data_IF_505338750150
#
_entry.id   IF_505338750150
#
_cell.length_a   1.000
_cell.length_b   1.000
_cell.length_c   1.000
_cell.angle_alpha   90.00
_cell.angle_beta   90.00
_cell.angle_gamma   90.00
#
_symmetry.space_group_name_H-M   'P 1'
#
loop_
_entity.id
_entity.type
_entity.pdbx_description
1 polymer ?
#
# COMPACT_ATOMS: atom_id res chain seq x y z
N UNK A 1 0.65 25.48 8.72
CA UNK A 1 -0.38 25.78 7.82
C UNK A 1 0.11 26.43 6.71
N UNK A 2 0.88 27.83 6.68
CA UNK A 2 1.19 28.22 5.24
C UNK A 2 1.67 27.32 4.78
N UNK A 3 2.80 26.47 4.75
CA UNK A 3 3.81 25.98 4.03
C UNK A 3 3.32 24.73 3.51
N UNK A 4 2.10 24.37 4.18
CA UNK A 4 1.41 22.80 3.26
C UNK A 4 0.44 23.70 2.02
N UNK A 5 -0.33 25.02 2.24
CA UNK A 5 -0.60 25.42 1.68
C UNK A 5 0.08 26.16 -0.17
N UNK A 6 1.12 26.17 0.45
CA UNK A 6 1.90 26.36 -0.83
C UNK A 6 2.39 25.49 -1.63
N UNK A 7 2.74 24.29 -0.80
CA UNK A 7 3.25 23.22 -1.60
C UNK A 7 1.62 22.72 -2.23
N UNK A 8 0.76 22.89 -1.43
CA UNK A 8 -0.51 21.84 -2.18
C UNK A 8 -0.91 22.77 -3.60
N UNK A 9 -0.43 24.39 -3.94
CA UNK A 9 -0.72 25.41 -4.94
C UNK A 9 0.68 25.07 -5.86
N UNK A 10 1.75 25.03 -5.51
CA UNK A 10 3.03 24.46 -6.17
C UNK A 10 3.06 22.96 -7.01
N UNK A 11 2.13 22.06 -6.59
CA UNK A 11 1.93 20.68 -6.89
C UNK A 11 0.31 20.16 -7.02
N UNK A 12 -0.10 20.77 -7.69
CA UNK A 12 -1.71 20.51 -7.94
C UNK A 12 -1.94 19.18 -8.22
N UNK A 13 -2.84 18.50 -7.56
CA UNK A 13 -3.43 16.71 -7.69
C UNK A 13 -3.55 17.18 -8.77
N UNK A 14 -2.66 15.71 -9.64
CA UNK A 14 -3.00 14.88 -10.90
C UNK A 14 -4.84 14.50 -10.54
N UNK A 15 -5.57 14.76 -11.80
CA UNK A 15 -6.73 13.99 -11.70
C UNK A 15 -7.82 14.70 -11.13
N UNK A 16 -8.71 14.18 -9.96
CA UNK A 16 -9.56 14.62 -9.51
C UNK A 16 -9.76 14.71 -8.36
N UNK A 17 -10.64 15.80 -7.31
CA UNK A 17 -10.93 15.90 -6.27
C UNK A 17 -13.04 15.08 -6.23
N UNK A 18 -13.15 14.11 -5.47
CA UNK A 18 -14.29 12.93 -5.13
C UNK A 18 -14.65 13.29 -4.00
N UNK A 19 -16.12 14.05 -3.35
CA UNK A 19 -16.45 13.73 -2.47
C UNK A 19 -16.98 12.41 -2.16
N UNK A 20 -16.24 12.27 -0.42
CA UNK A 20 -16.83 10.92 -0.28
C UNK A 20 -17.19 10.78 1.29
N UNK A 21 -18.68 11.05 1.68
CA UNK A 21 -19.10 11.23 2.59
C UNK A 21 -18.21 12.84 3.60
N UNK A 22 -18.79 13.94 2.78
CA UNK A 22 -18.33 15.29 2.87
C UNK A 22 -16.97 15.24 3.08
N UNK A 23 -15.60 14.22 2.93
CA UNK A 23 -14.26 14.86 2.71
C UNK A 23 -14.12 14.39 0.88
N UNK A 24 -13.29 15.31 0.75
CA UNK A 24 -12.55 15.42 -0.42
C UNK A 24 -11.19 14.21 -0.61
N UNK A 25 -11.85 13.34 -1.61
CA UNK A 25 -10.47 12.79 -1.72
C UNK A 25 -9.98 12.65 -3.19
N UNK A 26 -8.81 12.50 -3.17
CA UNK A 26 -7.81 12.61 -4.59
C UNK A 26 -8.05 11.27 -5.05
N UNK A 27 -8.31 11.03 -6.56
CA UNK A 27 -8.26 10.34 -7.72
C UNK A 27 -7.64 10.53 -9.04
N UNK A 28 -6.87 9.81 -9.16
CA UNK A 28 -5.92 9.82 -10.43
C UNK A 28 -6.19 8.83 -11.52
N UNK A 29 -7.05 8.70 -12.73
CA UNK A 29 -7.64 7.65 -13.67
C UNK A 29 -6.74 7.94 -14.76
N UNK A 30 -6.29 6.76 -15.17
CA UNK A 30 -5.76 6.87 -16.39
C UNK A 30 -5.77 5.90 -17.70
N UNK A 31 -5.77 5.88 -18.87
CA UNK A 31 -6.38 4.75 -19.71
C UNK A 31 -7.86 4.88 -19.64
N UNK A 32 -8.57 3.25 -20.32
CA UNK A 32 -9.64 2.97 -20.59
C UNK A 32 -9.77 2.01 -20.66
N UNK A 33 -10.63 1.34 -20.42
CA UNK A 33 -11.28 -0.19 -20.66
C UNK A 33 -11.65 -0.64 -19.00
N UNK A 34 -11.76 -2.18 -19.46
CA UNK A 34 -12.67 -3.08 -18.17
C UNK A 34 -11.95 -4.29 -18.27
N UNK A 35 -11.40 -4.75 -17.15
CA UNK A 35 -11.84 -4.51 -15.70
C UNK A 35 -11.16 -3.05 -15.38
N UNK A 36 -11.37 -2.13 -14.50
CA UNK A 36 -10.71 -1.20 -13.95
C UNK A 36 -9.60 -1.65 -12.60
N UNK A 37 -8.29 -1.32 -12.64
CA UNK A 37 -7.35 -1.47 -11.93
C UNK A 37 -7.13 -0.35 -10.76
N UNK A 38 -7.76 -0.60 -9.73
CA UNK A 38 -7.38 0.09 -8.80
C UNK A 38 -6.00 -0.08 -7.79
N UNK A 39 -5.44 0.85 -7.56
CA UNK A 39 -4.19 0.87 -7.13
C UNK A 39 -4.16 1.33 -5.60
N UNK A 40 -3.89 0.76 -4.62
CA UNK A 40 -4.17 0.47 -3.14
C UNK A 40 -2.61 0.90 -2.72
N UNK A 41 -2.12 2.21 -2.06
CA UNK A 41 -1.02 1.84 -1.83
C UNK A 41 -0.80 2.00 -0.01
N UNK A 42 0.71 1.54 0.40
CA UNK A 42 1.02 1.06 1.50
C UNK A 42 1.03 2.20 2.43
N UNK A 43 1.17 1.96 3.91
CA UNK A 43 0.66 2.97 4.93
C UNK A 43 2.29 3.98 4.78
N UNK A 44 1.14 4.97 4.94
CA UNK A 44 1.41 6.90 4.85
C UNK A 44 2.18 6.73 3.11
N UNK A 45 2.16 5.95 2.33
CA UNK A 45 2.27 5.95 1.16
C UNK A 45 0.85 6.60 0.49
N UNK A 46 0.90 7.47 -0.91
CA UNK A 46 0.31 8.19 -1.92
C UNK A 46 0.33 7.59 -3.32
N UNK A 47 -0.44 8.17 -3.46
CA UNK A 47 -0.99 7.46 -5.52
C UNK A 47 0.11 7.80 -6.39
N UNK A 48 1.20 8.60 -6.18
CA UNK A 48 2.07 8.60 -6.49
C UNK A 48 3.35 7.68 -6.86
N UNK A 49 3.18 6.66 -5.49
CA UNK A 49 4.21 5.62 -5.62
C UNK A 49 3.53 4.63 -6.20
N UNK A 50 2.86 4.71 -7.20
CA UNK A 50 2.00 3.92 -8.27
C UNK A 50 3.08 4.57 -9.64
N UNK A 51 3.42 5.60 -9.47
CA UNK A 51 3.84 6.31 -10.81
C UNK A 51 4.66 5.97 -11.98
N UNK A 52 5.85 4.69 -11.41
CA UNK A 52 6.51 4.16 -12.28
C UNK A 52 5.65 3.02 -13.26
N UNK A 53 4.46 2.86 -12.55
CA UNK A 53 3.85 1.38 -13.17
C UNK A 53 2.30 1.89 -13.68
N UNK A 54 1.76 3.09 -12.94
CA UNK A 54 0.35 3.14 -13.85
C UNK A 54 0.12 3.50 -14.86
N UNK A 55 1.39 4.17 -15.97
CA UNK A 55 1.17 4.80 -16.92
C UNK A 55 1.41 3.43 -18.17
N UNK A 56 2.18 2.75 -17.76
CA UNK A 56 2.19 1.49 -18.48
C UNK A 56 1.20 0.29 -18.15
N UNK A 57 0.62 0.24 -17.62
CA UNK A 57 -0.66 -0.76 -17.48
C UNK A 57 -2.05 0.20 -17.79
N UNK A 58 -2.07 1.51 -18.00
CA UNK A 58 -3.27 1.98 -18.29
C UNK A 58 -3.29 2.15 -19.53
N UNK A 59 -2.36 1.51 -20.20
CA UNK A 59 -1.86 1.01 -21.78
C UNK A 59 -2.78 -0.05 -22.49
N UNK A 60 -3.05 -1.19 -21.15
CA UNK A 60 -3.94 -2.05 -21.37
C UNK A 60 -5.73 -1.71 -20.69
N UNK A 61 -5.62 -1.26 -20.16
CA UNK A 61 -6.97 -0.98 -19.42
C UNK A 61 -7.14 0.47 -18.54
N UNK A 62 -8.06 0.84 -17.89
CA UNK A 62 -8.32 1.64 -16.69
C UNK A 62 -7.95 1.13 -15.79
N UNK A 63 -6.79 2.56 -14.90
CA UNK A 63 -6.30 2.15 -14.22
C UNK A 63 -6.42 3.57 -13.00
N UNK A 64 -6.71 3.38 -12.31
CA UNK A 64 -6.79 4.55 -10.92
C UNK A 64 -6.22 3.75 -9.86
N UNK A 65 -5.39 5.56 -9.26
CA UNK A 65 -4.57 5.47 -8.20
C UNK A 65 -5.45 6.39 -7.21
N UNK A 66 -5.34 6.34 -6.13
CA UNK A 66 -5.84 7.38 -4.89
C UNK A 66 -5.20 7.56 -3.88
N UNK A 67 -5.75 8.44 -3.40
CA UNK A 67 -5.02 8.88 -2.14
C UNK A 67 -6.09 8.75 -0.70
N UNK A 68 -5.39 7.46 0.31
CA UNK A 68 -6.68 8.01 1.10
C UNK A 68 -6.89 9.03 2.43
N UNK A 69 -7.82 9.01 3.26
CA UNK A 69 -7.97 10.21 3.74
C UNK A 69 -6.35 10.80 4.58
N UNK A 70 -6.02 11.81 4.80
CA UNK A 70 -4.82 12.73 5.37
C UNK A 70 -3.70 12.25 4.55
N UNK A 71 -3.85 11.21 3.34
CA UNK A 71 -2.26 11.16 2.29
C UNK A 71 -2.67 11.91 1.23
N UNK A 72 -1.62 11.90 0.64
CA UNK A 72 -0.97 12.85 -1.00
C UNK A 72 -2.32 14.11 -1.03
N UNK A 73 -3.10 14.54 -1.57
CA UNK A 73 -4.00 15.43 -1.53
C UNK A 73 -5.39 15.29 -1.22
N UNK A 74 -5.16 14.52 -0.45
CA UNK A 74 -7.03 13.88 0.38
C UNK A 74 -6.84 14.63 1.69
N UNK A 75 -8.28 14.94 2.07
CA UNK A 75 -8.17 15.56 2.95
C UNK A 75 -8.42 14.79 4.52
N UNK A 76 -8.40 15.07 5.45
CA UNK A 76 -7.62 14.24 6.81
C UNK A 76 -8.88 14.09 7.21
N UNK A 77 -9.60 12.35 7.93
CA UNK A 77 -10.04 11.93 8.43
C UNK A 77 -10.00 12.99 10.16
N UNK A 78 -10.98 13.07 10.11
CA UNK A 78 -10.89 13.77 12.45
C UNK A 78 -10.58 12.06 13.11
N UNK A 79 -10.94 11.43 12.64
CA UNK A 79 -10.59 9.94 13.74
C UNK A 79 -10.09 8.77 12.27
N UNK A 80 -8.98 7.87 13.23
CA UNK A 80 -8.41 6.44 12.55
C UNK A 80 -9.66 5.67 12.01
N UNK A 81 -9.40 5.33 11.12
CA UNK A 81 -10.27 4.22 9.79
C UNK A 81 -9.65 3.04 10.13
N UNK A 82 -10.50 2.37 10.52
CA UNK A 82 -10.65 0.84 10.73
C UNK A 82 -10.17 0.21 8.99
N UNK A 83 -9.88 -0.84 8.87
CA UNK A 83 -9.68 -1.21 7.58
C UNK A 83 -10.98 -1.50 6.51
N UNK A 84 -12.37 -1.98 7.71
CA UNK A 84 -13.77 -1.77 6.94
C UNK A 84 -14.23 -0.61 6.02
N UNK A 85 -14.15 0.36 7.59
CA UNK A 85 -13.94 1.91 7.23
C UNK A 85 -13.08 2.30 5.87
N UNK A 86 -12.12 2.26 5.82
CA UNK A 86 -11.00 2.66 4.39
C UNK A 86 -11.86 1.50 2.93
N UNK A 87 -12.25 0.24 2.91
CA UNK A 87 -12.84 -0.44 2.07
C UNK A 87 -14.31 0.40 1.78
N UNK A 88 -14.93 0.46 2.54
CA UNK A 88 -16.32 1.10 2.23
C UNK A 88 -16.43 2.75 1.70
N UNK A 89 -15.07 3.58 2.06
CA UNK A 89 -14.75 4.53 1.47
C UNK A 89 -14.21 5.29 0.36
N UNK A 90 -13.66 3.73 -0.22
CA UNK A 90 -13.16 3.42 -1.65
C UNK A 90 -14.28 3.06 -2.17
N UNK A 91 -15.06 1.87 -2.06
CA UNK A 91 -16.08 2.28 -2.76
C UNK A 91 -17.00 3.14 -2.48
N UNK A 92 -17.36 4.04 -1.79
CA UNK A 92 -18.09 5.29 -2.34
C UNK A 92 -17.25 6.01 -3.40
N UNK A 93 -16.17 5.90 -2.83
CA UNK A 93 -15.22 6.76 -4.41
C UNK A 93 -15.34 6.21 -5.62
N UNK A 94 -15.56 5.36 -5.43
CA UNK A 94 -15.39 4.60 -7.10
C UNK A 94 -17.04 4.91 -7.76
N UNK A 95 -17.94 4.95 -6.85
CA UNK A 95 -19.75 5.18 -7.42
C UNK A 95 -19.08 6.70 -7.13
N UNK A 96 -19.20 6.90 -6.28
CA UNK A 96 -19.27 8.59 -6.94
C UNK A 96 -18.33 9.39 -8.15
N UNK A 97 -17.32 8.69 -8.05
CA UNK A 97 -15.89 8.77 -9.60
C UNK A 97 -16.95 8.19 -10.79
N UNK A 98 -18.63 7.77 -10.68
CA UNK A 98 -18.79 6.52 -11.96
C UNK A 98 -17.98 5.63 -12.44
N UNK A 99 -16.83 4.94 -11.40
CA UNK A 99 -16.18 4.09 -11.82
C UNK A 99 -17.08 2.87 -11.44
N UNK A 100 -17.73 1.83 -12.49
CA UNK A 100 -18.29 0.66 -11.54
C UNK A 100 -17.74 -0.64 -12.45
N UNK A 101 -17.88 -1.82 -11.57
CA UNK A 101 -17.31 -2.80 -11.90
C UNK A 101 -16.89 -3.41 -13.15
N UNK A 102 -16.23 -4.52 -13.62
CA UNK A 102 -15.47 -5.23 -12.32
C UNK A 102 -14.07 -4.68 -12.46
N UNK A 103 -13.93 -4.84 -11.31
CA UNK A 103 -12.03 -4.03 -10.58
C UNK A 103 -11.00 -5.54 -10.74
N UNK A 104 -10.31 -4.79 -10.49
CA UNK A 104 -9.18 -5.79 -10.62
C UNK A 104 -8.34 -4.95 -9.12
N UNK A 105 -7.78 -5.53 -8.08
CA UNK A 105 -7.28 -4.65 -7.05
C UNK A 105 -5.75 -4.68 -6.69
N UNK A 106 -4.95 -3.99 -7.02
CA UNK A 106 -3.35 -3.94 -7.27
C UNK A 106 -2.83 -3.08 -5.84
N UNK A 107 -2.19 -4.11 -4.58
CA UNK A 107 -2.31 -3.42 -3.04
C UNK A 107 -1.42 -3.87 -2.76
N UNK A 108 0.17 -2.62 -2.58
CA UNK A 108 0.74 -2.45 -1.50
C UNK A 108 0.85 -2.84 -0.19
N UNK A 109 1.80 -3.57 0.52
CA UNK A 109 2.21 -3.58 1.77
C UNK A 109 0.57 -3.43 2.93
N UNK A 110 0.40 -2.73 3.39
CA UNK A 110 -1.16 -2.18 4.37
C UNK A 110 -2.11 -2.11 3.87
N UNK A 111 -1.54 -1.94 2.37
CA UNK A 111 -3.29 -1.61 1.20
C UNK A 111 -3.85 -3.27 1.41
N UNK A 112 -2.71 -4.23 1.23
CA UNK A 112 -3.61 -5.21 0.89
C UNK A 112 -4.65 -5.67 2.25
N UNK A 113 -3.94 -5.43 3.06
CA UNK A 113 -5.07 -5.37 4.47
C UNK A 113 -6.76 -4.81 4.12
N UNK A 114 -6.75 -3.52 3.43
CA UNK A 114 -7.79 -2.95 2.71
C UNK A 114 -8.51 -3.69 1.81
N UNK A 115 -7.75 -4.03 0.53
CA UNK A 115 -8.24 -4.54 -0.68
C UNK A 115 -8.62 -6.14 0.08
N UNK A 116 -8.19 -6.83 0.68
CA UNK A 116 -9.13 -8.09 0.92
C UNK A 116 -10.10 -7.96 1.96
N UNK A 117 -10.14 -6.73 3.04
CA UNK A 117 -11.42 -5.98 3.55
C UNK A 117 -12.66 -6.00 2.22
N UNK A 118 -12.01 -4.82 1.52
CA UNK A 118 -13.07 -4.67 0.57
C UNK A 118 -14.04 -5.51 -0.61
N UNK A 119 -12.51 -6.42 -0.70
CA UNK A 119 -13.36 -7.64 -1.46
C UNK A 119 -14.45 -8.56 -0.18
N UNK A 120 -14.23 -9.12 0.66
CA UNK A 120 -14.77 -9.17 1.50
C UNK A 120 -16.75 -8.47 1.88
N UNK A 121 -16.34 -7.19 1.90
CA UNK A 121 -17.58 -6.56 1.29
C UNK A 121 -18.16 -6.73 -0.04
N UNK A 122 -17.67 -6.48 -0.81
CA UNK A 122 -17.63 -5.99 -2.47
C UNK A 122 -17.53 -7.17 -3.62
N UNK A 123 -17.69 -8.72 -2.85
CA UNK A 123 -16.97 -9.66 -3.90
C UNK A 123 -17.13 -9.68 -4.81
N UNK A 124 -18.31 -9.65 -5.28
CA UNK A 124 -18.84 -9.52 -7.09
C UNK A 124 -18.79 -7.96 -7.55
N UNK A 125 -17.70 -6.93 -7.27
CA UNK A 125 -17.16 -6.28 -7.75
C UNK A 125 -15.60 -6.63 -8.30
N UNK A 126 -15.14 -7.53 -7.51
CA UNK A 126 -13.79 -7.90 -7.67
C UNK A 126 -13.56 -8.91 -8.62
N UNK A 127 -12.76 -8.78 -9.40
CA UNK A 127 -12.48 -10.06 -10.49
C UNK A 127 -10.84 -10.48 -10.27
N UNK A 128 -10.08 -9.78 -9.80
CA UNK A 128 -8.92 -10.51 -9.29
C UNK A 128 -8.32 -9.59 -8.41
N UNK A 129 -7.39 -10.13 -7.76
CA UNK A 129 -6.27 -9.19 -6.67
C UNK A 129 -5.07 -9.47 -6.65
N UNK A 130 -4.21 -8.27 -6.38
CA UNK A 130 -2.85 -8.83 -6.60
C UNK A 130 -1.81 -7.93 -5.60
N UNK A 131 -1.64 -8.67 -4.42
CA UNK A 131 -0.85 -8.57 -3.46
C UNK A 131 0.28 -8.12 -3.91
N UNK A 132 1.17 -6.81 -3.60
CA UNK A 132 2.54 -6.41 -3.74
C UNK A 132 2.81 -6.43 -2.45
N UNK A 133 3.46 -7.39 -1.78
CA UNK A 133 4.71 -7.43 -0.61
C UNK A 133 3.61 -6.91 0.32
N UNK A 134 2.78 -7.97 0.23
CA UNK A 134 1.41 -7.47 1.46
C UNK A 134 1.18 -7.34 2.58
N UNK A 135 0.75 -6.90 3.23
CA UNK A 135 1.07 -6.78 5.24
C UNK A 135 -0.10 -7.92 5.78
N UNK A 136 0.81 -8.97 6.27
CA UNK A 136 -0.65 -10.06 6.65
C UNK A 136 -1.21 -9.32 8.25
N UNK A 137 -2.42 -10.00 7.95
CA UNK A 137 -3.14 -9.16 9.45
C UNK A 137 -2.15 -9.52 10.77
N UNK A 138 -1.87 -11.05 11.00
CA UNK A 138 -1.36 -11.59 12.25
C UNK A 138 0.65 -10.75 12.04
N UNK A 139 0.79 -10.06 10.87
CA UNK A 139 2.49 -9.88 10.96
C UNK A 139 3.13 -9.20 11.81
N UNK A 140 2.49 -8.34 12.12
CA UNK A 140 3.14 -7.62 13.29
C UNK A 140 3.17 -8.08 14.38
N UNK A 141 1.69 -8.59 14.95
CA UNK A 141 1.64 -9.60 16.08
C UNK A 141 2.80 -11.20 16.32
N UNK A 142 2.96 -11.58 15.27
CA UNK A 142 4.47 -12.61 15.22
C UNK A 142 4.96 -12.05 15.10
N UNK A 143 5.50 -11.24 14.54
CA UNK A 143 7.08 -10.70 14.50
C UNK A 143 7.82 -10.00 15.69
N UNK A 144 6.78 -9.28 16.70
CA UNK A 144 6.75 -8.69 17.80
C UNK A 144 7.78 -9.45 18.63
N UNK A 145 7.79 -10.51 19.14
CA UNK A 145 8.96 -11.45 19.92
C UNK A 145 10.24 -11.40 19.46
N UNK A 146 10.86 -10.76 18.04
CA UNK A 146 12.04 -10.47 17.86
C UNK A 146 12.41 -9.55 17.09
N UNK A 147 11.16 -8.23 17.48
CA UNK A 147 11.65 -7.02 16.73
C UNK A 147 11.28 -5.70 18.15
N UNK A 148 11.32 -6.48 19.83
CA UNK A 148 10.46 -5.46 20.54
C UNK A 148 11.34 -3.86 20.61
N UNK A 149 12.83 -4.46 20.43
CA UNK A 149 13.31 -2.77 20.01
C UNK A 149 12.90 -1.90 19.39
N UNK A 150 12.73 -2.42 17.85
CA UNK A 150 12.36 -1.81 17.14
C UNK A 150 10.80 -1.04 16.86
N UNK A 151 9.79 -2.04 17.97
CA UNK A 151 8.61 -1.66 18.06
C UNK A 151 8.31 -0.83 19.18
N UNK A 152 9.62 -0.57 20.22
CA UNK A 152 9.58 0.51 20.64
C UNK A 152 10.16 1.76 20.78
N UNK A 153 11.09 1.82 19.88
CA UNK A 153 11.67 2.80 19.45
C UNK A 153 10.28 3.84 18.35
N UNK A 154 9.59 2.56 17.72
CA UNK A 154 8.80 2.67 16.71
C UNK A 154 7.29 3.71 17.56
N UNK A 155 7.07 3.26 18.72
CA UNK A 155 6.24 3.74 19.99
C UNK A 155 6.49 5.17 20.19
N UNK A 156 8.10 5.65 20.58
CA UNK A 156 8.73 6.96 21.14
C UNK A 156 8.49 7.82 19.92
N UNK A 157 8.80 7.41 18.53
CA UNK A 157 9.00 8.31 17.33
C UNK A 157 7.34 8.69 16.60
N UNK A 158 5.89 7.57 17.27
CA UNK A 158 5.23 7.84 17.08
C UNK A 158 4.22 8.64 17.92
N UNK A 159 4.91 8.67 18.78
CA UNK A 159 4.36 9.56 20.06
C UNK A 159 4.43 11.18 20.07
N UNK A 160 5.70 11.37 19.73
CA UNK A 160 6.22 12.42 19.65
C UNK A 160 6.25 12.99 17.95
N UNK A 161 5.82 12.14 16.74
CA UNK A 161 5.68 12.65 15.66
C UNK A 161 4.77 13.98 15.37
N UNK A 162 3.27 13.92 15.74
CA UNK A 162 2.58 14.70 15.30
C UNK A 162 2.92 16.15 15.97
N UNK A 163 3.83 16.59 17.47
CA UNK A 163 4.04 17.51 17.82
C UNK A 163 5.34 18.19 16.44
N UNK A 164 6.28 17.55 16.46
CA UNK A 164 7.44 17.85 15.47
C UNK A 164 6.89 17.99 14.10
N UNK A 165 5.91 17.56 13.96
CA UNK A 165 5.29 17.80 12.31
C UNK A 165 4.46 19.66 12.39
N UNK A 166 3.73 19.89 13.24
CA UNK A 166 3.42 20.88 13.47
C UNK A 166 4.15 21.91 13.92
N UNK A 167 5.37 21.78 14.36
CA UNK A 167 6.85 23.04 14.53
C UNK A 167 7.39 22.69 13.40
N UNK A 168 7.38 22.13 12.37
CA UNK A 168 7.89 21.99 10.99
C UNK A 168 9.48 21.20 10.81
N UNK A 169 9.44 20.19 12.42
CA UNK A 169 10.73 19.77 12.35
C UNK A 169 11.22 18.39 11.54
N UNK A 170 9.61 17.83 11.13
CA UNK A 170 9.63 16.75 10.36
C UNK A 170 10.04 17.16 8.95
N UNK A 171 9.63 18.61 8.63
CA UNK A 171 10.07 19.09 6.94
C UNK A 171 11.65 19.15 6.95
N UNK A 172 11.89 19.94 7.88
CA UNK A 172 13.69 20.28 7.90
C UNK A 172 14.59 19.16 7.87
N UNK A 173 13.91 18.03 9.04
CA UNK A 173 14.52 16.67 8.95
C UNK A 173 14.83 15.95 7.90
N UNK A 174 13.95 16.06 6.66
CA UNK A 174 13.83 15.55 5.24
C UNK A 174 13.20 13.71 6.22
N UNK A 175 12.25 14.07 7.03
CA UNK A 175 11.91 12.69 7.13
C UNK A 175 11.18 11.28 6.38
N UNK A 176 10.48 12.38 5.72
CA UNK A 176 9.46 12.12 4.72
C UNK A 176 10.02 12.39 2.99
N UNK A 177 11.34 12.33 3.22
CA UNK A 177 12.10 12.78 1.55
C UNK A 177 12.31 11.46 0.77
N UNK A 178 11.85 11.57 -0.16
CA UNK A 178 11.43 10.68 -1.11
C UNK A 178 13.20 10.42 -1.74
N UNK A 179 14.32 11.10 -1.08
CA UNK A 179 15.37 10.88 -2.06
C UNK A 179 16.52 10.45 -1.59
N UNK A 180 15.65 9.29 -0.62
CA UNK A 180 16.24 8.25 -0.19
C UNK A 180 16.46 7.04 -0.64
N UNK A 181 15.23 6.89 -1.78
CA UNK A 181 15.32 5.76 -2.77
C UNK A 181 15.95 5.98 -3.95
N UNK A 182 16.57 4.71 -4.24
CA UNK A 182 16.96 5.17 -6.10
C UNK A 182 15.66 5.39 -6.71
N UNK A 183 15.52 6.58 -7.34
CA UNK A 183 14.46 7.19 -7.35
C UNK A 183 13.81 6.76 -9.21
N UNK A 184 13.18 5.96 -9.25
CA UNK A 184 12.32 5.84 -10.64
C UNK A 184 11.88 7.62 -11.16
N UNK A 185 11.86 7.82 -10.65
CA UNK A 185 10.97 8.73 -10.45
C UNK A 185 11.58 10.50 -10.93
N UNK A 186 10.75 11.00 -12.08
CA UNK A 186 11.50 12.79 -12.74
C UNK A 186 11.17 13.57 -11.67
N UNK A 187 11.84 14.04 -11.56
CA UNK A 187 12.54 15.39 -10.67
C UNK A 187 11.38 16.32 -10.06
N UNK A 188 10.49 16.53 -10.91
CA UNK A 188 8.90 17.35 -10.39
C UNK A 188 8.01 16.00 -9.64
N UNK A 189 7.60 14.90 -9.98
CA UNK A 189 7.22 14.34 -9.02
C UNK A 189 7.73 13.57 -7.94
N UNK A 190 9.14 13.86 -7.96
CA UNK A 190 9.95 13.87 -6.62
C UNK A 190 9.37 14.66 -5.95
N UNK A 191 9.25 16.04 -6.03
CA UNK A 191 9.15 17.77 -5.65
C UNK A 191 7.43 17.14 -5.03
N UNK A 192 6.58 16.81 -6.15
CA UNK A 192 5.16 16.86 -5.58
C UNK A 192 5.25 15.67 -4.71
N UNK A 193 5.88 14.46 -4.83
CA UNK A 193 5.64 13.53 -3.40
C UNK A 193 6.09 13.86 -2.49
N UNK A 194 7.12 14.93 -1.61
CA UNK A 194 7.97 15.04 -0.42
C UNK A 194 7.32 16.30 -0.72
N UNK A 195 6.42 16.96 -1.08
CA UNK A 195 5.46 18.10 -0.98
C UNK A 195 4.23 17.70 0.29
N UNK A 196 3.67 16.09 -0.73
CA UNK A 196 2.29 15.71 0.02
C UNK A 196 2.54 15.43 0.98
N UNK A 197 4.01 14.26 1.52
CA UNK A 197 4.42 13.41 2.13
C UNK A 197 4.97 14.44 3.63
N UNK A 198 5.29 15.61 3.69
CA UNK A 198 6.00 16.46 4.65
C UNK A 198 4.31 17.41 4.83
N UNK A 199 3.67 17.09 4.57
CA UNK A 199 2.05 17.86 4.91
C UNK A 199 2.43 17.01 6.63
N UNK A 200 1.58 18.12 7.39
CA UNK A 200 1.07 17.21 9.54
C UNK A 200 -0.23 16.68 9.44
N UNK A 201 -1.15 17.04 8.04
CA UNK A 201 -1.97 15.59 7.94
C UNK A 201 -1.77 14.49 7.54
N UNK A 202 -0.47 14.47 6.42
CA UNK A 202 0.20 13.16 6.53
C UNK A 202 0.63 12.48 7.89
N UNK A 203 1.02 12.87 8.20
CA UNK A 203 1.83 12.47 9.75
C UNK A 203 1.21 11.74 10.41
N UNK A 204 -0.37 12.50 11.13
CA UNK A 204 -1.45 12.22 11.71
C UNK A 204 -1.66 11.16 11.09
N UNK A 205 -2.48 11.24 9.73
CA UNK A 205 -2.73 9.84 8.55
C UNK A 205 -2.08 8.50 9.19
N UNK A 206 -0.88 8.70 8.86
CA UNK A 206 0.26 7.38 9.37
C UNK A 206 -0.01 7.18 10.90
N UNK A 207 0.37 8.21 11.99
CA UNK A 207 -0.21 7.79 12.97
C UNK A 207 -1.20 7.12 13.48
N UNK A 208 -2.72 7.81 13.17
CA UNK A 208 -3.87 6.40 13.01
C UNK A 208 -3.70 5.54 12.43
N UNK A 209 -2.96 5.22 11.43
CA UNK A 209 -2.96 3.87 10.42
C UNK A 209 -2.26 3.35 11.18
N UNK A 210 -1.19 3.68 12.36
CA UNK A 210 -0.21 2.56 12.68
C UNK A 210 -1.54 2.41 14.20
N UNK A 211 -2.04 3.25 15.06
CA UNK A 211 -2.68 3.02 16.38
C UNK A 211 -3.72 2.24 15.85
N UNK A 212 -4.49 2.10 14.74
CA UNK A 212 -5.17 0.83 14.30
C UNK A 212 -4.65 -0.58 14.21
N UNK A 213 -3.72 -0.29 13.41
CA UNK A 213 -2.68 -1.92 13.46
C UNK A 213 -2.35 -2.16 14.80
N UNK A 214 -2.04 -1.46 16.18
CA UNK A 214 -1.43 -1.86 17.04
C UNK A 214 -2.69 -2.00 18.22
N UNK A 215 -3.92 -2.00 17.52
CA UNK A 215 -4.96 -2.39 18.39
C UNK A 215 -4.76 -4.21 18.24
N UNK A 216 -4.37 -4.48 17.39
CA UNK A 216 -4.48 -5.94 16.69
C UNK A 216 -3.46 -6.83 17.32
N UNK A 217 -2.72 -5.86 17.55
CA UNK A 217 -1.37 -6.71 18.43
C UNK A 217 -1.51 -7.18 19.60
N UNK A 218 -2.29 -6.54 19.89
CA UNK A 218 -3.30 -7.18 21.62
C UNK A 218 -4.55 -8.03 21.92
N UNK A 219 -5.08 -8.62 20.49
CA UNK A 219 -5.81 -9.15 20.18
C UNK A 219 -5.34 -10.34 19.51
N UNK A 220 -6.31 -11.69 19.92
CA UNK A 220 -5.94 -12.72 18.66
C UNK A 220 -6.83 -12.40 17.36
N UNK A 221 -6.04 -11.75 16.61
CA UNK A 221 -6.33 -11.02 15.69
C UNK A 221 -6.80 -12.48 14.73
N UNK A 222 -7.78 -12.70 14.13
CA UNK A 222 -7.89 -13.84 13.22
C UNK A 222 -6.78 -13.65 11.73
N UNK A 223 -6.45 -14.71 11.66
CA UNK A 223 -6.03 -14.97 10.33
C UNK A 223 -6.71 -14.63 9.51
N UNK A 224 -6.38 -14.01 7.88
CA UNK A 224 -6.74 -13.34 6.64
C UNK A 224 -7.94 -14.53 6.46
N UNK A 225 -9.40 -13.91 6.19
CA UNK A 225 -10.60 -14.82 5.68
C UNK A 225 -9.75 -15.41 3.77
N UNK A 226 -10.89 -16.88 3.69
CA UNK A 226 -10.57 -17.34 2.33
C UNK A 226 -10.70 -15.96 1.67
N UNK A 227 -9.97 -16.01 0.06
CA UNK A 227 -11.20 -15.65 -0.90
C UNK A 227 -11.23 -16.67 -2.06
N UNK A 228 -11.57 -18.07 -1.54
CA UNK A 228 -12.47 -18.92 -1.82
C UNK A 228 -11.40 -19.02 -3.74
N UNK A 229 -12.39 -19.32 -4.91
CA UNK A 229 -11.67 -18.92 -6.08
C UNK A 229 -11.14 -17.67 -6.97
N UNK A 230 -11.23 -16.88 -5.91
CA UNK A 230 -10.91 -15.34 -6.75
C UNK A 230 -9.61 -15.43 -7.88
N UNK A 231 -9.13 -15.01 -8.55
CA UNK A 231 -7.70 -15.15 -9.39
C UNK A 231 -7.08 -14.02 -8.16
N UNK A 232 -5.96 -14.38 -7.86
CA UNK A 232 -4.72 -13.97 -6.71
C UNK A 232 -3.30 -14.07 -7.54
N UNK A 233 -3.16 -13.14 -7.20
CA UNK A 233 -1.87 -12.91 -7.99
C UNK A 233 -1.05 -12.37 -6.41
N UNK A 234 0.18 -13.16 -5.79
CA UNK A 234 0.77 -12.71 -4.07
C UNK A 234 2.82 -12.30 -4.76
N UNK A 235 3.12 -11.37 -4.80
CA UNK A 235 4.26 -10.92 -5.50
C UNK A 235 5.04 -10.78 -4.02
N UNK A 236 5.85 -11.38 -3.69
CA UNK A 236 7.21 -11.05 -2.49
C UNK A 236 8.04 -10.48 -3.30
N UNK A 237 8.63 -9.46 -2.01
CA UNK A 237 9.85 -9.07 -1.98
C UNK A 237 11.04 -10.13 -1.52
N UNK A 238 11.62 -10.59 -2.40
CA UNK A 238 12.93 -12.00 -2.39
C UNK A 238 13.98 -11.10 -1.79
N UNK A 239 14.34 -10.04 -1.76
CA UNK A 239 15.31 -8.97 -0.57
C UNK A 239 14.97 -9.34 0.99
N UNK A 240 13.63 -9.44 1.37
CA UNK A 240 12.62 -9.16 2.97
C UNK A 240 12.60 -11.09 3.02
N UNK A 241 13.02 -11.77 2.48
CA UNK A 241 12.79 -13.35 2.90
C UNK A 241 14.13 -13.85 2.83
N UNK A 242 15.13 -13.33 2.03
CA UNK A 242 16.61 -13.59 1.97
C UNK A 242 17.54 -13.69 3.44
N UNK A 243 17.08 -15.60 4.03
CA UNK A 243 18.20 -15.75 5.28
C UNK A 243 19.57 -14.85 4.91
N UNK A 244 20.54 -15.47 3.89
CA UNK A 244 21.64 -14.97 3.81
C UNK A 244 21.80 -13.63 3.71
N UNK A 245 20.96 -12.13 3.58
CA UNK A 245 20.67 -11.34 3.34
C UNK A 245 20.36 -10.72 4.79
N UNK A 246 19.56 -11.00 5.69
CA UNK A 246 19.03 -10.84 6.81
C UNK A 246 20.20 -11.09 8.08
N UNK A 247 21.35 -12.29 8.13
CA UNK A 247 22.31 -12.58 8.64
C UNK A 247 23.31 -11.56 7.83
N UNK A 248 23.83 -11.31 7.32
CA UNK A 248 24.61 -10.27 6.73
C UNK A 248 24.72 -9.03 7.25
N UNK A 249 22.97 -7.97 7.10
CA UNK A 249 22.96 -6.77 7.65
C UNK A 249 22.79 -7.03 9.04
N UNK A 250 22.50 -8.37 9.51
CA UNK A 250 22.25 -8.01 11.13
C UNK A 250 23.99 -7.87 11.93
N UNK A 251 24.77 -8.95 10.92
CA UNK A 251 26.31 -8.58 11.65
C UNK A 251 26.81 -7.25 11.65
N UNK A 252 26.54 -6.21 10.32
CA UNK A 252 26.93 -4.92 9.60
C UNK A 252 26.62 -4.06 10.76
N UNK A 253 25.21 -4.29 10.92
CA UNK A 253 24.54 -3.59 12.05
C UNK A 253 24.39 -3.47 13.45
N UNK A 254 25.27 -4.72 13.68
CA UNK A 254 25.62 -5.22 15.09
C UNK A 254 23.98 -5.19 16.14
N UNK A 255 23.28 -6.06 15.34
CA UNK A 255 21.95 -6.63 15.80
C UNK A 255 22.19 -8.22 15.84
N UNK A 256 21.12 -8.66 16.31
CA UNK A 256 20.75 -10.35 16.70
C UNK A 256 20.60 -10.49 15.20
N UNK A 257 21.50 -11.70 14.73
CA UNK A 257 21.63 -12.75 13.70
C UNK A 257 20.17 -13.83 13.83
N UNK A 258 19.91 -13.78 15.08
CA UNK A 258 19.01 -15.43 15.25
C UNK A 258 17.71 -14.60 15.23
N UNK A 259 17.00 -13.49 15.66
CA UNK A 259 15.87 -12.39 15.35
C UNK A 259 16.26 -11.93 13.89
N UNK A 260 16.55 -11.67 13.29
CA UNK A 260 16.94 -11.27 11.92
C UNK A 260 16.39 -12.34 11.32
N UNK A 261 17.09 -13.48 11.23
CA UNK A 261 16.81 -14.75 10.61
C UNK A 261 15.11 -15.67 10.74
N UNK A 262 14.94 -15.20 12.19
CA UNK A 262 13.53 -15.54 12.41
C UNK A 262 12.82 -14.33 11.66
N UNK A 263 12.71 -13.37 11.69
CA UNK A 263 11.62 -12.28 11.05
C UNK A 263 11.43 -12.92 9.20
N UNK A 264 12.88 -13.05 8.77
CA UNK A 264 12.88 -13.53 7.41
C UNK A 264 12.09 -14.75 7.22
N UNK A 265 12.42 -15.75 8.12
CA UNK A 265 11.31 -16.81 7.71
C UNK A 265 10.22 -16.55 7.89
N UNK A 266 9.81 -16.12 8.90
CA UNK A 266 8.20 -15.63 9.16
C UNK A 266 7.71 -14.53 8.28
N UNK A 267 8.52 -13.79 7.77
CA UNK A 267 8.03 -13.21 6.11
C UNK A 267 7.42 -14.09 5.25
N UNK A 268 8.57 -14.85 5.15
CA UNK A 268 8.00 -16.23 4.30
C UNK A 268 6.84 -16.98 3.97
N UNK A 269 7.09 -17.44 5.43
CA UNK A 269 5.55 -18.04 5.78
C UNK A 269 4.37 -16.97 6.02
N UNK A 270 4.80 -15.63 6.11
CA UNK A 270 3.18 -14.84 6.10
C UNK A 270 2.58 -14.70 4.49
N UNK A 271 3.89 -14.78 3.55
CA UNK A 271 3.68 -14.32 2.09
C UNK A 271 2.94 -15.60 1.51
N UNK A 272 3.39 -16.59 2.29
CA UNK A 272 3.05 -17.92 1.85
C UNK A 272 1.28 -18.08 2.27
N UNK A 273 1.23 -17.89 3.46
CA UNK A 273 -0.33 -18.11 3.65
C UNK A 273 -1.45 -16.87 3.27
N UNK A 274 -0.56 -16.04 2.47
CA UNK A 274 -1.84 -15.19 1.73
C UNK A 274 -1.69 -15.57 0.52
N UNK A 275 -0.55 -16.22 -0.23
CA UNK A 275 -0.93 -16.95 -1.06
C UNK A 275 -1.81 -18.49 -1.72
N UNK A 276 -1.72 -18.99 -0.36
CA UNK A 276 -3.15 -19.95 0.27
C UNK A 276 -4.27 -19.22 0.45
N UNK A 277 -4.59 -18.14 0.52
CA UNK A 277 -6.11 -17.49 0.74
C UNK A 277 -7.13 -18.08 -0.98
N UNK A 278 -6.48 -18.20 -1.43
CA UNK A 278 -7.53 -18.64 -2.81
C UNK A 278 -6.85 -19.80 -3.29
N UNK A 279 -7.54 -20.72 -4.00
CA UNK A 279 -6.85 -21.92 -4.65
C UNK A 279 -7.05 -21.75 -6.17
N UNK A 280 -7.13 -20.69 -6.85
CA UNK A 280 -6.29 -19.90 -7.96
C UNK A 280 -5.41 -19.04 -7.68
N UNK A 281 -4.47 -19.09 -7.35
CA UNK A 281 -3.42 -18.36 -6.72
C UNK A 281 -2.28 -18.57 -7.59
N UNK A 282 -1.67 -17.54 -7.87
CA UNK A 282 -0.17 -17.68 -8.26
C UNK A 282 0.80 -16.73 -7.24
N UNK A 283 1.90 -17.27 -7.22
CA UNK A 283 2.94 -16.63 -6.24
C UNK A 283 4.33 -16.60 -6.65
N UNK A 284 4.76 -15.45 -6.94
CA UNK A 284 5.79 -14.62 -7.68
C UNK A 284 6.73 -14.20 -6.40
N UNK A 285 8.14 -14.32 -6.24
CA UNK A 285 9.28 -14.03 -6.00
C UNK A 285 10.22 -12.98 -6.42
N UNK A 286 9.85 -11.73 -6.36
CA UNK A 286 10.69 -10.74 -6.60
C UNK A 286 11.82 -10.37 -6.47
N UNK A 287 12.72 -11.53 -6.80
CA UNK A 287 14.35 -11.52 -6.38
C UNK A 287 14.97 -10.88 -5.98
N UNK A 288 14.98 -9.54 -6.88
CA UNK A 288 15.97 -8.07 -6.71
C UNK A 288 15.71 -6.73 -6.07
N UNK A 289 14.14 -7.66 -5.43
CA UNK A 289 13.70 -6.42 -4.66
C UNK A 289 13.23 -6.36 -3.28
N UNK A 290 13.57 -5.11 -2.87
CA UNK A 290 12.92 -5.19 -1.61
C UNK A 290 11.35 -4.65 -1.56
N UNK A 291 10.95 -4.35 -0.23
CA UNK A 291 9.93 -3.78 0.13
C UNK A 291 8.72 -3.26 -1.54
N UNK A 292 9.68 -2.30 -2.04
CA UNK A 292 8.95 -1.48 -3.26
C UNK A 292 8.92 -2.23 -4.66
N UNK A 293 8.68 -3.31 -4.99
CA UNK A 293 8.35 -3.85 -5.98
C UNK A 293 8.31 -2.91 -6.90
N UNK A 294 7.35 -1.85 -7.36
CA UNK A 294 7.32 -1.02 -8.26
C UNK A 294 8.20 0.18 -8.47
N UNK A 295 9.21 -0.25 -7.29
CA UNK A 295 10.19 0.53 -7.87
C UNK A 295 11.84 -0.22 -8.26
N UNK A 296 11.97 -1.31 -7.78
CA UNK A 296 12.70 -2.10 -7.94
C UNK A 296 12.86 -2.97 -9.14
N UNK A 297 11.49 -3.70 -9.03
CA UNK A 297 10.98 -4.59 -10.51
C UNK A 297 9.80 -4.18 -11.08
N UNK A 298 9.90 -3.09 -11.82
CA UNK A 298 8.76 -2.57 -12.01
C UNK A 298 7.83 -3.06 -13.24
N UNK A 299 8.66 -3.94 -13.98
CA UNK A 299 8.50 -4.86 -15.52
C UNK A 299 8.18 -5.82 -15.09
N UNK A 300 8.44 -6.78 -13.97
CA UNK A 300 8.00 -7.82 -13.34
C UNK A 300 6.63 -7.58 -12.91
N UNK A 301 6.13 -6.66 -11.76
CA UNK A 301 5.22 -6.33 -11.69
C UNK A 301 3.78 -5.96 -12.71
N UNK A 302 4.35 -5.23 -13.51
CA UNK A 302 3.86 -5.04 -15.05
C UNK A 302 2.84 -6.36 -15.34
N UNK A 303 4.22 -7.01 -15.70
CA UNK A 303 4.28 -8.19 -16.70
C UNK A 303 3.31 -9.25 -16.18
N UNK A 304 3.18 -9.06 -14.43
CA UNK A 304 2.70 -9.98 -13.83
C UNK A 304 0.61 -10.04 -13.43
N UNK A 305 1.01 -8.96 -13.04
CA UNK A 305 -0.44 -7.76 -13.56
C UNK A 305 -1.20 -7.72 -14.74
N UNK A 306 -0.92 -7.81 -15.72
CA UNK A 306 -1.08 -7.96 -17.20
C UNK A 306 -1.43 -9.38 -17.41
N UNK A 307 -1.15 -10.13 -17.04
CA UNK A 307 -1.31 -11.64 -16.85
C UNK A 307 -2.42 -12.04 -16.41
N UNK A 308 -2.38 -11.60 -15.16
CA UNK A 308 -4.27 -11.92 -14.23
C UNK A 308 -5.19 -10.96 -15.16
N UNK A 309 -4.99 -9.95 -15.76
CA UNK A 309 -5.84 -9.07 -16.18
C UNK A 309 -6.64 -9.92 -17.86
N UNK A 310 -5.74 -10.32 -18.05
CA UNK A 310 -5.73 -11.35 -19.48
C UNK A 310 -6.88 -12.42 -18.93
N UNK A 311 -6.13 -13.36 -17.76
CA UNK A 311 -6.83 -14.55 -17.14
C UNK A 311 -8.46 -14.17 -16.94
N UNK A 312 -8.65 -13.02 -15.90
CA UNK A 312 -9.88 -12.27 -15.88
C UNK A 312 -11.06 -12.18 -17.10
N UNK A 313 -10.34 -11.28 -18.41
CA UNK A 313 -11.20 -10.79 -19.35
C UNK A 313 -11.68 -12.41 -20.03
N UNK A 314 -10.72 -13.59 -20.13
CA UNK A 314 -10.99 -14.66 -20.95
C UNK A 314 -12.26 -15.21 -20.19
N UNK A 315 -12.32 -15.27 -18.90
CA UNK A 315 -13.56 -15.74 -17.80
C UNK A 315 -14.64 -15.13 -18.37
N UNK A 316 -14.73 -13.79 -18.50
CA UNK A 316 -15.86 -13.20 -18.70
C UNK A 316 -16.42 -13.25 -19.98
N UNK A 317 -15.69 -13.35 -21.16
CA UNK A 317 -16.32 -14.38 -22.26
C UNK A 317 -17.06 -15.42 -22.51
N UNK A 318 -16.43 -16.65 -21.49
CA UNK A 318 -17.06 -17.82 -21.57
C UNK A 318 -18.09 -18.09 -20.46
N UNK A 319 -19.06 -16.73 -19.78
CA UNK A 319 -20.14 -16.80 -19.65
C UNK A 319 -21.32 -15.80 -19.99
N UNK A 320 -20.89 -15.81 -21.45
CA UNK A 320 -21.82 -15.16 -22.37
C UNK A 320 -21.76 -16.12 -23.42
#
# INVERSE_FOLDING_TARGET
MQATAADLKSHPAPGRMVNVNGLSYHLHCTGTGSPTIILEAGLGESSLSWYPVQAKLSVATQVCAYDRAGLGWSHPADEAMSPEQVATNLHTLLRNASITTPLVLVCHSRGGIFCRHYYHQFPHEVKGLVLVDSTHEQGAFREYPYAQADYLKQRIQIAIAPLLSRIGVIRLMGWANADRLPSPFPANILAAKSAVQNRTDTTLAVVNEIAVMRKSLNASTPPPSSLGNLPLLVLTAGKGIDIGLAEREAKAANRSVENAVAIACLERTLQEELAALSSNSKHVIALMSGHFIMYDQPDLLISSVLELLNSVSCLSLQEC
#
